data_IF_036359597498
#
_entry.id   IF_036359597498
#
_cell.length_a   1.000
_cell.length_b   1.000
_cell.length_c   1.000
_cell.angle_alpha   90.00
_cell.angle_beta   90.00
_cell.angle_gamma   90.00
#
_symmetry.space_group_name_H-M   'P 1'
#
loop_
_entity.id
_entity.type
_entity.pdbx_description
1 polymer ?
#
# COMPACT_ATOMS: atom_id res chain seq x y z
N UNK A 1 -82.55 3.22 -11.64
CA UNK A 1 -81.21 3.38 -12.07
C UNK A 1 -80.25 2.10 -11.62
N UNK A 2 -79.85 1.61 -13.09
CA UNK A 2 -79.29 0.50 -12.80
C UNK A 2 -77.72 -0.01 -11.83
N UNK A 3 -78.02 -1.08 -11.53
CA UNK A 3 -76.43 -1.80 -10.30
C UNK A 3 -75.34 -1.90 -11.03
N UNK A 4 -74.61 -2.75 -10.51
CA UNK A 4 -73.28 -2.08 -9.69
C UNK A 4 -71.78 -2.43 -9.68
N UNK A 5 -70.92 -2.89 -8.88
CA UNK A 5 -69.83 -3.58 -9.25
C UNK A 5 -69.08 -3.16 -7.83
N UNK A 6 -68.37 -3.78 -6.92
CA UNK A 6 -67.94 -5.28 -6.58
C UNK A 6 -66.00 -5.69 -7.21
N UNK A 7 -65.58 -5.70 -5.80
CA UNK A 7 -64.64 -6.92 -5.59
C UNK A 7 -62.89 -6.16 -5.44
N UNK A 8 -62.22 -6.52 -5.05
CA UNK A 8 -61.64 -7.34 -3.76
C UNK A 8 -61.10 -6.95 -2.85
N UNK A 9 -61.00 -7.13 -1.89
CA UNK A 9 -59.60 -7.00 -0.78
C UNK A 9 -59.10 -8.34 -0.78
N UNK A 10 -57.80 -8.29 -1.33
CA UNK A 10 -56.82 -9.82 -1.07
C UNK A 10 -56.10 -9.81 -0.01
N UNK A 11 -55.92 -10.69 0.64
CA UNK A 11 -54.78 -11.21 1.25
C UNK A 11 -54.01 -10.74 1.99
N UNK A 12 -54.26 -10.98 3.44
CA UNK A 12 -52.94 -10.90 4.36
C UNK A 12 -51.99 -11.78 4.18
N UNK A 13 -50.77 -12.37 3.74
CA UNK A 13 -49.66 -13.07 3.43
C UNK A 13 -48.82 -12.94 4.70
N UNK A 14 -48.73 -13.93 5.64
CA UNK A 14 -47.73 -14.04 6.41
C UNK A 14 -46.31 -13.80 6.66
N UNK A 15 -45.97 -13.00 6.99
CA UNK A 15 -44.30 -13.19 6.90
C UNK A 15 -43.70 -13.97 7.97
N UNK A 16 -42.88 -15.36 7.62
CA UNK A 16 -42.58 -15.94 8.56
C UNK A 16 -41.78 -16.49 7.47
N UNK A 17 -40.34 -16.76 8.06
CA UNK A 17 -38.90 -17.65 7.51
C UNK A 17 -38.52 -17.28 6.16
N UNK A 18 -37.18 -16.33 6.14
CA UNK A 18 -36.12 -16.51 5.23
C UNK A 18 -34.88 -16.17 5.97
N UNK A 19 -34.52 -16.74 7.15
CA UNK A 19 -33.37 -16.92 7.90
C UNK A 19 -33.14 -18.44 7.25
N UNK A 20 -32.37 -18.74 6.29
CA UNK A 20 -31.73 -19.89 6.04
C UNK A 20 -31.39 -20.29 4.80
N UNK A 21 -30.20 -19.34 4.70
CA UNK A 21 -29.06 -19.49 3.61
C UNK A 21 -27.96 -18.81 3.66
N UNK A 22 -27.07 -19.58 4.59
CA UNK A 22 -25.61 -19.24 4.53
C UNK A 22 -24.73 -20.44 5.15
N UNK A 23 -25.52 -22.06 5.02
CA UNK A 23 -24.63 -22.85 4.73
C UNK A 23 -24.17 -23.97 4.15
N UNK A 24 -24.30 -23.35 2.43
CA UNK A 24 -23.86 -23.48 1.53
C UNK A 24 -22.44 -23.05 0.57
N UNK A 25 -21.87 -22.32 0.97
CA UNK A 25 -20.86 -21.79 0.41
C UNK A 25 -18.99 -21.60 1.23
N UNK A 26 -19.14 -22.90 2.19
CA UNK A 26 -17.89 -23.90 2.62
C UNK A 26 -17.77 -24.65 2.07
N UNK A 27 -17.78 -25.41 0.93
CA UNK A 27 -17.61 -26.42 0.80
C UNK A 27 -17.43 -26.87 -0.66
N UNK A 28 -17.17 -25.91 -1.49
CA UNK A 28 -16.80 -25.89 -3.17
C UNK A 28 -15.44 -25.78 -3.13
N UNK A 29 -13.91 -25.15 -2.35
CA UNK A 29 -13.06 -24.82 -2.74
C UNK A 29 -11.66 -26.22 -2.42
N UNK A 30 -12.48 -27.07 -2.33
CA UNK A 30 -11.22 -28.59 -2.20
C UNK A 30 -11.49 -29.47 -2.75
N UNK A 31 -11.30 -29.02 -4.41
CA UNK A 31 -11.47 -29.86 -5.23
C UNK A 31 -10.97 -30.12 -6.89
N UNK A 32 -9.85 -28.83 -6.96
CA UNK A 32 -9.00 -28.76 -8.10
C UNK A 32 -7.55 -28.89 -7.93
N UNK A 33 -6.51 -29.45 -7.75
CA UNK A 33 -5.31 -29.83 -7.74
C UNK A 33 -4.66 -30.31 -8.86
N UNK A 34 -3.98 -29.65 -9.27
CA UNK A 34 -2.73 -29.98 -10.11
C UNK A 34 -2.69 -29.65 -11.70
N UNK A 35 -2.13 -28.54 -12.44
CA UNK A 35 -1.31 -28.44 -13.44
C UNK A 35 -1.15 -27.18 -13.82
N UNK A 36 -0.33 -26.69 -14.07
CA UNK A 36 0.07 -26.08 -15.08
C UNK A 36 1.53 -25.42 -14.84
N UNK A 37 2.78 -25.60 -15.48
CA UNK A 37 4.07 -25.02 -15.60
C UNK A 37 4.11 -23.82 -16.65
N UNK A 38 4.79 -22.83 -16.03
CA UNK A 38 5.00 -21.62 -16.65
C UNK A 38 4.54 -20.70 -16.18
N UNK A 39 5.40 -19.86 -15.41
CA UNK A 39 4.97 -18.30 -15.08
C UNK A 39 4.70 -18.06 -13.78
N UNK A 40 6.00 -17.63 -12.53
CA UNK A 40 5.43 -17.67 -11.13
C UNK A 40 5.01 -15.80 -11.19
N UNK A 41 3.86 -15.64 -11.63
CA UNK A 41 3.00 -14.11 -11.14
C UNK A 41 2.10 -14.97 -10.58
N UNK A 42 2.26 -15.64 -9.20
CA UNK A 42 2.13 -15.78 -8.27
C UNK A 42 0.78 -14.44 -7.43
N UNK A 43 0.08 -14.15 -7.54
CA UNK A 43 -1.03 -13.51 -6.85
C UNK A 43 -0.80 -13.28 -5.66
N UNK A 44 0.09 -12.71 -4.98
CA UNK A 44 1.00 -13.10 -3.61
C UNK A 44 0.37 -12.12 -2.65
N UNK A 45 -1.69 -12.18 -2.18
CA UNK A 45 -2.23 -11.45 -1.71
C UNK A 45 -1.83 -11.69 -0.43
N UNK A 46 -1.38 -12.18 0.10
CA UNK A 46 -1.16 -12.95 1.76
C UNK A 46 -0.67 -12.05 2.91
N UNK A 47 0.12 -11.04 2.38
CA UNK A 47 0.97 -9.90 3.77
C UNK A 47 0.80 -8.42 2.83
N UNK A 48 -0.24 -7.99 2.76
CA UNK A 48 -0.61 -6.46 2.62
C UNK A 48 -0.38 -5.83 3.74
N UNK A 49 0.50 -4.66 3.52
CA UNK A 49 0.97 -3.51 4.61
C UNK A 49 -0.02 -3.32 5.04
N UNK A 50 -1.35 -3.19 4.70
CA UNK A 50 -1.69 -2.21 5.40
C UNK A 50 -2.90 -3.41 6.59
N UNK A 51 -2.48 -4.39 6.85
CA UNK A 51 -2.67 -5.27 7.87
C UNK A 51 -1.35 -5.38 8.86
N UNK A 52 -0.67 -4.48 8.72
CA UNK A 52 0.95 -5.05 9.53
C UNK A 52 1.05 -3.58 10.87
N UNK A 53 1.53 -3.40 11.46
CA UNK A 53 1.74 -2.34 12.53
C UNK A 53 2.31 -0.82 11.69
N UNK A 54 3.23 -1.45 10.58
CA UNK A 54 3.87 -0.15 9.77
C UNK A 54 2.14 0.91 9.33
N UNK A 55 1.36 0.54 9.48
CA UNK A 55 -0.27 1.33 9.10
C UNK A 55 -0.29 2.69 10.26
N UNK A 56 -0.02 3.69 9.23
CA UNK A 56 -0.36 5.46 10.10
C UNK A 56 0.53 5.00 11.59
N UNK A 57 2.09 4.33 11.59
CA UNK A 57 3.02 4.41 12.48
C UNK A 57 3.57 5.10 12.66
N UNK A 58 3.63 6.56 11.62
CA UNK A 58 4.36 7.87 11.76
C UNK A 58 3.45 8.88 12.08
N UNK A 59 1.99 8.70 12.38
CA UNK A 59 1.05 9.65 12.88
C UNK A 59 1.00 9.60 14.25
N UNK A 60 1.42 8.41 14.35
CA UNK A 60 1.58 8.36 16.26
C UNK A 60 2.33 8.93 17.11
N UNK A 61 3.79 9.87 16.29
CA UNK A 61 4.14 11.20 16.81
C UNK A 61 4.12 12.59 15.75
N UNK A 62 2.91 13.26 15.72
CA UNK A 62 2.98 14.48 15.17
C UNK A 62 3.81 15.18 15.66
N UNK A 63 4.09 15.91 15.15
CA UNK A 63 5.50 17.38 15.53
C UNK A 63 3.93 18.01 15.67
N UNK A 64 4.29 18.58 17.36
CA UNK A 64 3.37 19.67 18.07
C UNK A 64 3.79 21.31 18.11
N UNK A 65 5.02 21.45 18.28
CA UNK A 65 6.15 22.38 17.79
C UNK A 65 6.57 23.01 16.68
N UNK A 66 6.52 22.38 15.93
CA UNK A 66 7.04 22.70 14.65
C UNK A 66 8.25 22.17 14.02
N UNK A 67 8.81 21.24 14.64
CA UNK A 67 9.91 20.24 14.58
C UNK A 67 9.71 19.00 14.19
N UNK A 68 10.30 18.29 12.96
CA UNK A 68 10.22 17.11 12.41
C UNK A 68 10.56 16.25 13.87
N UNK A 69 9.54 14.92 14.13
CA UNK A 69 9.78 13.94 14.95
C UNK A 69 10.77 13.10 14.64
N UNK A 70 12.22 12.88 15.04
CA UNK A 70 13.15 12.04 15.42
C UNK A 70 12.44 10.53 14.87
N UNK A 71 10.98 10.26 15.65
CA UNK A 71 10.76 9.03 15.76
C UNK A 71 9.27 8.86 15.79
N UNK A 72 8.85 7.91 14.90
CA UNK A 72 9.79 6.35 14.53
C UNK A 72 10.32 6.73 13.10
N UNK A 73 10.77 5.23 12.64
CA UNK A 73 11.45 5.60 11.36
C UNK A 73 11.21 4.10 10.31
N UNK A 74 10.78 4.30 8.84
CA UNK A 74 10.31 3.55 8.48
C UNK A 74 11.06 3.06 6.91
N UNK A 75 12.04 1.77 7.03
CA UNK A 75 12.55 1.88 5.29
C UNK A 75 12.64 0.51 4.91
N UNK A 76 12.27 0.86 3.23
CA UNK A 76 11.55 -0.06 2.45
C UNK A 76 13.02 -0.73 1.91
N UNK A 77 13.09 -1.98 1.63
CA UNK A 77 13.98 -2.40 1.11
C UNK A 77 13.40 -3.70 0.24
N UNK A 78 14.33 -4.31 -0.49
CA UNK A 78 14.00 -5.35 -1.56
C UNK A 78 13.08 -5.05 -2.16
N UNK A 79 12.73 -3.47 -2.80
CA UNK A 79 11.16 -3.60 -3.39
C UNK A 79 11.44 -4.14 -4.99
N UNK A 80 10.49 -5.08 -5.26
CA UNK A 80 10.49 -5.73 -6.18
C UNK A 80 9.20 -4.90 -6.95
N UNK A 81 9.07 -4.47 -8.51
CA UNK A 81 8.47 -3.67 -9.33
C UNK A 81 8.43 -4.39 -10.19
N UNK A 82 6.78 -4.84 -10.86
CA UNK A 82 6.17 -5.51 -11.67
C UNK A 82 6.69 -5.39 -13.22
N UNK A 83 7.16 -5.98 -13.74
CA UNK A 83 7.66 -5.87 -15.24
C UNK A 83 6.36 -5.13 -16.12
N UNK A 84 5.47 -4.98 -16.03
CA UNK A 84 4.38 -4.33 -16.64
C UNK A 84 4.42 -2.78 -16.42
N UNK A 85 4.91 -2.44 -15.33
CA UNK A 85 4.88 -1.03 -14.54
C UNK A 85 6.40 -0.44 -15.13
N UNK A 86 7.25 -1.43 -15.85
CA UNK A 86 8.49 -0.80 -16.23
C UNK A 86 8.07 -0.52 -17.79
N UNK A 87 7.34 -0.85 -18.37
CA UNK A 87 6.93 -0.47 -19.42
C UNK A 87 6.48 0.80 -19.61
N UNK A 88 6.38 1.73 -20.22
CA UNK A 88 6.09 3.34 -21.12
C UNK A 88 4.83 2.69 -21.95
N UNK A 89 3.41 2.26 -20.84
CA UNK A 89 2.18 2.22 -21.46
C UNK A 89 1.28 3.07 -21.80
N UNK A 90 1.09 3.93 -23.17
CA UNK A 90 -0.01 4.84 -23.47
C UNK A 90 -0.94 4.90 -22.50
N UNK A 91 -1.96 3.50 -21.77
CA UNK A 91 -2.82 4.15 -20.97
C UNK A 91 -2.08 3.57 -19.40
N UNK A 92 -2.29 4.41 -18.69
CA UNK A 92 -2.22 4.38 -17.01
C UNK A 92 -3.30 3.52 -16.54
N UNK A 93 -3.92 2.11 -16.94
CA UNK A 93 -4.64 1.13 -15.96
C UNK A 93 -4.02 0.49 -15.60
N UNK A 94 -3.54 0.75 -14.22
CA UNK A 94 -3.10 -0.24 -13.02
C UNK A 94 -4.07 -1.28 -12.93
N UNK A 95 -3.82 -2.73 -13.34
CA UNK A 95 -4.70 -3.67 -12.99
C UNK A 95 -4.73 -3.85 -11.45
N UNK A 96 -6.16 -3.75 -11.44
CA UNK A 96 -6.16 -4.23 -9.65
C UNK A 96 -5.57 -5.07 -9.15
N UNK A 97 -5.16 -6.76 -9.77
CA UNK A 97 -3.92 -7.14 -9.17
C UNK A 97 -2.45 -6.94 -9.24
N UNK A 98 -1.90 -5.74 -10.43
CA UNK A 98 -0.80 -5.58 -10.11
C UNK A 98 -0.55 -5.12 -8.39
N UNK A 99 0.57 -6.02 -7.82
CA UNK A 99 1.02 -5.44 -6.45
C UNK A 99 3.05 -5.47 -6.59
N UNK A 100 3.57 -4.18 -6.00
CA UNK A 100 4.74 -4.33 -5.62
C UNK A 100 4.86 -5.16 -4.30
N UNK A 101 5.95 -5.94 -4.17
CA UNK A 101 6.54 -6.88 -3.20
C UNK A 101 7.80 -6.11 -2.43
N UNK A 102 7.72 -6.08 -1.02
CA UNK A 102 9.01 -5.92 -0.47
C UNK A 102 9.71 -6.21 1.03
N UNK A 103 10.15 -5.67 1.70
CA UNK A 103 10.60 -5.88 2.96
C UNK A 103 10.47 -4.47 3.66
N UNK A 104 10.22 -4.73 4.85
CA UNK A 104 10.15 -3.30 5.86
C UNK A 104 11.07 -3.10 7.10
N UNK A 105 11.73 -2.47 7.23
CA UNK A 105 12.58 -2.14 8.74
C UNK A 105 11.42 -0.89 9.11
N UNK A 106 11.22 -0.92 10.70
CA UNK A 106 10.72 0.07 11.90
C UNK A 106 11.87 0.22 13.11
N UNK A 107 12.12 1.20 12.99
CA UNK A 107 12.68 1.88 14.45
C UNK A 107 11.86 2.38 14.78
N UNK A 108 10.73 2.14 15.67
CA UNK A 108 10.12 2.94 16.90
C UNK A 108 11.18 3.58 17.85
N UNK A 109 12.07 3.76 18.07
CA UNK A 109 13.38 4.36 18.78
C UNK A 109 14.44 4.19 18.46
N UNK A 110 15.72 4.32 19.36
CA UNK A 110 17.29 4.29 19.13
C UNK A 110 17.22 2.08 19.43
N UNK A 111 16.26 1.78 20.10
CA UNK A 111 16.81 0.22 20.42
C UNK A 111 15.70 -0.41 20.16
N UNK A 112 14.19 -0.06 19.46
CA UNK A 112 13.35 -1.15 19.24
C UNK A 112 13.32 -1.01 17.76
N UNK A 113 13.82 -2.11 17.31
CA UNK A 113 13.58 -2.94 15.41
C UNK A 113 12.86 -3.76 15.67
N UNK A 114 11.70 -3.49 14.41
CA UNK A 114 10.84 -4.48 13.65
C UNK A 114 11.22 -4.93 12.92
N UNK A 115 11.29 -6.00 11.94
CA UNK A 115 11.46 -6.39 10.63
C UNK A 115 10.22 -7.32 10.33
N UNK A 116 10.17 -6.55 8.64
CA UNK A 116 8.71 -7.45 7.91
C UNK A 116 9.08 -7.60 6.38
N UNK A 117 8.95 -9.07 6.28
CA UNK A 117 9.15 -9.71 5.11
C UNK A 117 8.20 -10.27 4.43
N UNK A 118 8.34 -10.26 2.78
CA UNK A 118 7.31 -10.44 2.05
C UNK A 118 6.24 -9.38 2.01
N UNK A 119 6.18 -7.96 2.26
CA UNK A 119 5.09 -7.27 2.14
C UNK A 119 4.10 -6.76 0.56
N UNK A 120 3.18 -6.66 0.63
CA UNK A 120 2.60 -6.57 -0.76
C UNK A 120 2.00 -5.50 -0.59
N UNK A 121 1.93 -4.54 -1.35
CA UNK A 121 1.24 -3.15 -1.50
C UNK A 121 0.39 -3.35 -3.34
N UNK A 122 -0.99 -3.68 -3.48
CA UNK A 122 -1.35 -3.77 -4.57
C UNK A 122 -2.55 -2.68 -5.32
N UNK A 123 -2.75 -2.45 -6.54
CA UNK A 123 -3.40 -1.20 -7.24
C UNK A 123 -4.52 -1.28 -6.49
N UNK A 124 -5.33 -2.44 -5.97
CA UNK A 124 -6.48 -2.32 -5.35
C UNK A 124 -6.38 -1.63 -4.02
N UNK A 125 -5.56 -1.69 -3.42
CA UNK A 125 -5.29 -1.14 -1.89
C UNK A 125 -4.98 0.99 -1.72
N UNK A 126 -4.56 1.15 -3.17
CA UNK A 126 -3.97 2.16 -3.54
C UNK A 126 -4.95 3.49 -2.26
N UNK A 127 -4.97 4.30 -2.14
CA UNK A 127 -5.49 5.27 -1.55
C UNK A 127 -6.27 6.00 -2.53
N UNK A 128 -7.22 6.56 -3.01
CA UNK A 128 -7.85 7.65 -3.70
C UNK A 128 -7.57 9.03 -2.92
N UNK A 129 -6.34 9.17 -3.39
CA UNK A 129 -5.77 10.56 -3.08
C UNK A 129 -4.49 11.04 -4.28
N UNK A 130 -4.12 12.04 -4.48
CA UNK A 130 -3.13 12.70 -5.27
C UNK A 130 -2.05 12.16 -4.40
N UNK A 131 -1.08 11.24 -5.53
CA UNK A 131 0.27 11.52 -4.97
C UNK A 131 1.72 11.82 -5.33
N UNK A 132 1.27 13.78 -6.14
CA UNK A 132 1.90 14.54 -6.25
C UNK A 132 3.32 14.89 -5.81
N UNK A 133 2.65 14.48 -4.58
CA UNK A 133 3.61 15.31 -3.68
C UNK A 133 5.00 14.28 -3.29
N UNK A 134 5.17 13.25 -4.26
CA UNK A 134 6.29 12.95 -4.41
C UNK A 134 6.70 13.54 -4.66
N UNK A 135 6.97 13.87 -5.47
CA UNK A 135 7.22 14.93 -6.44
C UNK A 135 8.25 15.83 -6.08
N UNK A 136 7.67 16.70 -5.18
CA UNK A 136 8.55 17.31 -3.81
C UNK A 136 9.32 16.70 -3.15
N UNK A 137 8.61 15.77 -2.72
CA UNK A 137 9.25 15.04 -1.31
C UNK A 137 10.37 14.47 -1.82
N UNK A 138 10.61 13.97 -2.77
CA UNK A 138 11.55 13.05 -3.51
C UNK A 138 12.57 13.46 -3.61
N UNK A 139 12.41 15.30 -4.46
CA UNK A 139 13.70 16.56 -4.73
C UNK A 139 14.32 17.26 -3.34
N UNK A 140 14.20 17.09 -2.22
CA UNK A 140 14.85 17.68 -1.42
C UNK A 140 15.50 16.69 -0.90
N UNK A 141 16.41 17.01 -0.49
CA UNK A 141 17.65 16.31 0.21
C UNK A 141 17.35 15.61 1.62
N UNK A 142 17.87 14.73 2.32
CA UNK A 142 17.92 14.92 3.79
C UNK A 142 18.96 15.48 4.58
N UNK A 143 18.51 17.30 4.95
CA UNK A 143 19.40 17.25 5.48
C UNK A 143 20.07 17.00 6.81
N UNK A 144 21.36 17.42 7.43
CA UNK A 144 21.83 17.22 8.62
C UNK A 144 23.33 15.50 8.22
N UNK A 145 23.80 15.49 9.59
CA UNK A 145 24.47 14.25 9.76
C UNK A 145 23.93 12.49 8.76
N UNK A 146 24.25 12.45 7.56
CA UNK A 146 24.02 11.01 7.12
C UNK A 146 25.68 10.92 7.33
N UNK A 147 25.67 10.05 7.99
CA UNK A 147 26.45 9.14 8.77
C UNK A 147 27.32 8.25 6.82
N UNK A 148 28.44 8.86 6.65
CA UNK A 148 28.41 8.49 5.54
C UNK A 148 28.18 7.04 4.72
N UNK A 149 27.99 7.65 3.58
CA UNK A 149 27.96 6.46 2.34
C UNK A 149 27.74 4.99 2.87
N UNK A 150 26.61 4.46 2.83
CA UNK A 150 26.25 2.82 3.01
C UNK A 150 26.53 2.52 4.24
N UNK A 151 25.58 2.53 5.12
CA UNK A 151 25.02 1.78 6.34
C UNK A 151 24.04 1.36 6.49
N UNK A 152 24.03 0.29 6.10
CA UNK A 152 22.63 -0.38 5.65
C UNK A 152 20.94 -0.57 5.67
N UNK A 153 19.88 -0.89 6.77
CA UNK A 153 19.03 -0.51 6.82
C UNK A 153 18.69 0.78 8.29
N UNK A 154 20.03 0.82 8.73
CA UNK A 154 19.74 1.23 10.19
C UNK A 154 19.19 2.77 10.26
N UNK A 155 19.03 3.48 12.01
CA UNK A 155 18.08 4.29 11.56
C UNK A 155 18.43 5.62 11.30
N UNK A 156 19.50 5.85 10.76
CA UNK A 156 20.25 6.82 9.68
C UNK A 156 19.45 7.02 8.40
N UNK A 157 19.09 7.89 8.21
CA UNK A 157 18.17 7.80 6.92
C UNK A 157 19.56 8.13 5.53
N UNK A 158 19.48 7.62 4.27
CA UNK A 158 20.53 7.77 3.17
C UNK A 158 20.25 9.54 2.92
N UNK A 159 20.86 10.36 1.82
CA UNK A 159 20.91 11.47 1.46
C UNK A 159 19.87 11.45 0.20
N UNK A 160 19.87 10.53 -0.28
CA UNK A 160 18.81 10.37 -1.16
C UNK A 160 17.31 9.49 -0.96
N UNK A 161 16.32 9.95 -1.01
CA UNK A 161 14.95 9.28 -0.21
C UNK A 161 14.65 7.88 -0.69
N UNK A 162 15.10 7.68 -1.91
CA UNK A 162 14.82 6.87 -2.98
C UNK A 162 16.56 6.57 -4.03
N UNK A 163 16.36 5.14 -3.98
CA UNK A 163 17.73 4.54 -4.89
C UNK A 163 17.62 5.65 -6.14
N UNK A 164 19.25 5.39 -6.29
CA UNK A 164 19.92 6.31 -7.88
C UNK A 164 19.71 4.99 -8.85
N UNK A 165 19.13 4.02 -8.33
CA UNK A 165 18.95 2.62 -9.96
C UNK A 165 18.02 3.36 -10.78
N UNK A 166 18.36 2.97 -12.24
CA UNK A 166 17.78 3.60 -13.45
C UNK A 166 16.27 2.80 -13.56
N UNK A 167 16.24 1.90 -12.71
CA UNK A 167 14.71 1.30 -13.16
C UNK A 167 13.92 1.95 -11.98
N UNK A 168 14.58 2.62 -10.91
CA UNK A 168 13.38 3.14 -10.05
C UNK A 168 12.86 4.53 -10.68
N UNK A 169 14.15 4.92 -11.45
CA UNK A 169 13.83 6.17 -12.34
C UNK A 169 12.77 6.35 -12.78
N UNK A 170 12.98 5.15 -13.79
CA UNK A 170 12.09 4.80 -15.28
C UNK A 170 10.59 4.22 -14.72
N UNK A 171 10.84 3.64 -13.05
CA UNK A 171 9.48 3.73 -12.75
C UNK A 171 8.54 4.78 -12.10
N UNK A 172 9.29 5.63 -11.54
CA UNK A 172 8.69 7.31 -11.42
C UNK A 172 8.68 7.85 -12.61
N UNK A 173 8.97 8.02 -13.76
CA UNK A 173 8.52 8.48 -15.18
C UNK A 173 7.48 7.98 -15.91
N UNK A 174 7.06 6.66 -15.02
CA UNK A 174 6.16 6.21 -15.83
C UNK A 174 4.72 6.16 -14.90
N UNK A 175 4.86 7.47 -14.00
CA UNK A 175 3.40 7.70 -13.09
C UNK A 175 3.60 6.55 -12.16
N UNK A 176 3.48 5.31 -12.04
CA UNK A 176 3.05 3.93 -11.10
C UNK A 176 3.86 4.18 -9.83
N UNK A 177 5.19 4.48 -10.07
CA UNK A 177 6.29 4.69 -9.06
C UNK A 177 5.55 5.83 -8.19
N UNK A 178 5.03 6.94 -8.73
CA UNK A 178 4.44 8.23 -7.92
C UNK A 178 3.68 7.54 -7.18
N UNK A 179 2.55 6.71 -7.62
CA UNK A 179 1.37 6.29 -6.98
C UNK A 179 1.55 5.14 -6.47
N UNK A 180 2.53 4.10 -6.15
CA UNK A 180 3.03 3.59 -5.30
C UNK A 180 3.84 3.90 -3.97
N UNK A 181 4.69 5.07 -4.21
CA UNK A 181 5.53 5.50 -3.53
C UNK A 181 5.05 6.35 -2.74
N UNK A 182 3.59 7.27 -3.34
CA UNK A 182 2.76 7.90 -2.72
C UNK A 182 1.87 7.37 -1.53
N UNK A 183 1.45 6.23 -2.24
CA UNK A 183 0.75 5.36 -0.87
C UNK A 183 1.35 4.37 -0.05
N UNK A 184 2.73 4.54 -0.25
CA UNK A 184 3.52 3.88 0.84
C UNK A 184 3.66 4.92 2.32
N UNK A 185 3.70 6.23 1.45
CA UNK A 185 4.06 7.45 2.62
C UNK A 185 2.85 7.55 3.12
N UNK A 186 1.75 7.49 2.41
CA UNK A 186 0.17 7.36 3.27
C UNK A 186 -0.46 6.50 3.91
N UNK A 187 0.22 5.41 3.62
CA UNK A 187 -0.25 4.12 4.56
C UNK A 187 0.46 4.15 5.74
N UNK A 188 1.95 4.35 6.12
CA UNK A 188 2.67 4.72 7.09
C UNK A 188 2.36 5.79 7.60
N UNK A 189 0.96 7.25 7.31
CA UNK A 189 0.94 8.47 7.65
C UNK A 189 1.68 9.16 7.76
N UNK A 190 2.50 9.37 6.73
CA UNK A 190 3.16 10.46 6.35
C UNK A 190 2.54 11.75 6.00
N UNK A 191 2.62 12.70 6.61
CA UNK A 191 2.06 13.82 6.42
C UNK A 191 2.82 14.93 5.42
N UNK A 192 1.99 14.94 4.09
CA UNK A 192 2.71 15.41 2.96
C UNK A 192 2.37 17.05 3.14
N UNK A 193 1.63 17.54 4.00
CA UNK A 193 1.76 19.37 4.27
C UNK A 193 3.00 19.35 5.35
N UNK A 194 3.85 18.69 5.89
CA UNK A 194 4.55 18.80 6.49
C UNK A 194 5.84 18.33 6.15
N UNK A 195 6.43 19.73 5.72
CA UNK A 195 7.36 19.38 4.86
C UNK A 195 8.71 19.47 5.21
N UNK A 196 8.37 19.68 6.44
CA UNK A 196 9.84 19.31 7.30
C UNK A 196 10.22 18.28 7.43
N UNK A 197 9.52 16.85 7.58
CA UNK A 197 9.64 15.50 8.05
C UNK A 197 10.67 14.61 7.15
N UNK A 198 11.69 14.96 6.81
CA UNK A 198 12.30 14.22 5.66
C UNK A 198 13.04 13.07 6.24
N UNK A 199 13.22 12.91 7.52
CA UNK A 199 14.03 11.94 7.87
C UNK A 199 13.55 10.39 8.74
N UNK A 200 12.17 10.38 8.15
CA UNK A 200 11.42 9.48 9.00
C UNK A 200 11.02 8.15 7.85
N UNK A 201 10.81 8.35 6.45
CA UNK A 201 11.23 7.47 5.77
C UNK A 201 11.98 7.28 4.34
N UNK A 202 12.82 6.26 4.15
CA UNK A 202 12.76 6.30 2.94
C UNK A 202 12.88 4.94 1.83
N UNK A 203 13.19 4.67 0.95
CA UNK A 203 13.05 3.36 0.03
C UNK A 203 14.99 3.35 0.16
N UNK A 204 15.58 2.37 0.37
CA UNK A 204 17.11 1.60 0.29
C UNK A 204 17.60 1.12 -0.67
N UNK A 205 16.96 -0.32 -1.40
CA UNK A 205 17.23 -1.03 -2.72
C UNK A 205 15.92 -1.10 -3.66
N UNK A 206 16.31 -1.22 -4.58
CA UNK A 206 15.04 -2.73 -5.06
C UNK A 206 15.86 -4.03 -4.70
N UNK A 207 15.06 -5.46 -5.66
CA UNK A 207 15.33 -6.28 -5.59
C UNK A 207 15.67 -6.85 -6.87
#
# INVERSE_FOLDING_TARGET
>A
MLVPILLTGCATTGVQDAFGSLSNLGQTISSELSQSIGGSSTAQSSNSVLSTPLRNVLKSNLSTDGRAPEWPKVVITNLQIPDGQMTMARSLSLKASECINFDAVLWRDAKRVERFSGLSLCAKELPRQSNDFVVTWKSFPVPGKTTGQVRGDGPTPLYNKLPSDQAMEQWLLNQFGLYYVGSLLTVVGYDPNFTIDERRFWIKNLK
#
